data_IF_340626638097
#
_entry.id   IF_340626638097
#
_cell.length_a   1.000
_cell.length_b   1.000
_cell.length_c   1.000
_cell.angle_alpha   90.00
_cell.angle_beta   90.00
_cell.angle_gamma   90.00
#
_symmetry.space_group_name_H-M   'P 1'
#
loop_
_entity.id
_entity.type
_entity.pdbx_description
1 polymer ?
#
# COMPACT_ATOMS: atom_id res chain seq x y z
N UNK A 1 -28.11 9.42 0.07
CA UNK A 1 -28.74 10.37 0.84
C UNK A 1 -27.82 11.74 0.44
N UNK A 2 -28.00 13.18 0.44
CA UNK A 2 -27.64 14.39 0.24
C UNK A 2 -25.90 14.11 0.27
N UNK A 3 -25.11 14.88 -0.20
CA UNK A 3 -23.70 14.70 -0.25
C UNK A 3 -23.33 15.56 0.86
N UNK A 4 -22.43 15.60 1.51
CA UNK A 4 -22.19 16.01 2.66
C UNK A 4 -21.86 17.08 2.51
N UNK A 5 -22.08 18.47 3.50
CA UNK A 5 -21.74 19.76 2.88
C UNK A 5 -20.06 20.07 2.52
N UNK A 6 -19.21 19.47 3.03
CA UNK A 6 -17.98 19.69 3.00
C UNK A 6 -17.56 19.40 1.54
N UNK A 7 -18.50 18.16 0.86
CA UNK A 7 -18.13 17.50 -0.44
C UNK A 7 -18.04 19.15 -1.40
N UNK A 8 -19.53 20.25 -1.49
CA UNK A 8 -18.98 21.04 -2.42
C UNK A 8 -18.20 22.17 -1.78
N UNK A 9 -17.65 22.22 -0.45
CA UNK A 9 -16.88 23.50 -0.88
C UNK A 9 -15.60 22.77 -1.14
N UNK A 10 -15.04 21.54 -0.92
CA UNK A 10 -13.50 20.92 -1.41
C UNK A 10 -13.85 20.98 -2.95
N UNK A 11 -14.91 20.97 -3.60
CA UNK A 11 -15.12 20.52 -5.05
C UNK A 11 -14.93 21.56 -5.70
N UNK A 12 -15.30 22.87 -5.10
CA UNK A 12 -15.27 24.26 -5.32
C UNK A 12 -13.72 24.92 -5.31
N UNK A 13 -12.42 24.13 -4.35
CA UNK A 13 -11.56 24.37 -4.00
C UNK A 13 -10.70 24.04 -4.53
N UNK A 14 -10.67 22.36 -5.09
CA UNK A 14 -9.89 21.70 -5.30
C UNK A 14 -9.75 21.71 -6.44
N UNK A 15 -8.48 22.23 -7.49
CA UNK A 15 -8.41 22.49 -8.78
C UNK A 15 -7.47 21.02 -9.30
N UNK A 16 -7.79 20.18 -8.59
CA UNK A 16 -7.51 18.69 -9.28
C UNK A 16 -9.35 17.83 -9.81
N UNK A 17 -9.24 16.78 -9.34
CA UNK A 17 -10.53 15.66 -9.46
C UNK A 17 -10.77 15.50 -7.95
N UNK A 18 -12.36 15.84 -8.05
CA UNK A 18 -13.10 15.27 -6.69
C UNK A 18 -14.03 13.94 -7.66
N UNK A 19 -14.19 13.01 -6.85
CA UNK A 19 -14.73 11.59 -7.48
C UNK A 19 -15.88 11.56 -6.32
N UNK A 20 -17.08 12.04 -6.39
CA UNK A 20 -18.19 11.90 -5.52
C UNK A 20 -19.20 10.42 -5.39
N UNK A 21 -18.91 9.88 -4.39
CA UNK A 21 -19.49 8.43 -3.87
C UNK A 21 -19.04 7.48 -4.69
N UNK A 22 -17.84 7.54 -5.06
CA UNK A 22 -17.22 6.21 -5.92
C UNK A 22 -17.03 4.68 -5.35
N UNK A 23 -17.83 3.77 -5.92
CA UNK A 23 -17.26 2.59 -4.93
C UNK A 23 -15.79 2.31 -4.99
N UNK A 24 -15.38 2.00 -3.79
CA UNK A 24 -13.67 1.45 -3.33
C UNK A 24 -13.29 0.41 -3.97
N UNK A 25 -14.10 -0.72 -4.44
CA UNK A 25 -14.20 -1.64 -4.94
C UNK A 25 -12.91 -1.26 -6.27
N UNK A 26 -13.29 -0.55 -7.00
CA UNK A 26 -12.49 0.04 -8.33
C UNK A 26 -11.61 0.72 -7.87
N UNK A 27 -10.59 0.89 -6.99
CA UNK A 27 -10.03 1.62 -5.76
C UNK A 27 -8.73 0.72 -5.37
N UNK A 28 -9.12 -0.75 -4.89
CA UNK A 28 -8.69 -1.91 -4.40
C UNK A 28 -8.20 -2.76 -5.72
N UNK A 29 -6.92 -3.50 -4.99
CA UNK A 29 -6.55 -4.54 -5.89
C UNK A 29 -7.49 -5.84 -5.78
N UNK A 30 -7.97 -5.83 -4.33
CA UNK A 30 -9.23 -7.15 -3.71
C UNK A 30 -10.87 -6.86 -4.83
N UNK A 31 -10.89 -5.80 -5.31
CA UNK A 31 -11.79 -5.43 -5.84
C UNK A 31 -13.06 -5.71 -4.98
N UNK A 32 -12.83 -4.83 -3.62
CA UNK A 32 -14.12 -5.31 -2.63
C UNK A 32 -14.18 -3.79 -2.18
N UNK A 33 -15.45 -3.65 -1.34
CA UNK A 33 -15.15 -2.04 -0.89
C UNK A 33 -16.58 -1.28 -0.90
N UNK A 34 -17.25 -0.79 -0.66
CA UNK A 34 -18.35 -0.08 -0.76
C UNK A 34 -18.10 2.04 -1.39
N UNK A 35 -19.00 2.58 -1.20
CA UNK A 35 -18.69 3.92 -1.62
C UNK A 35 -17.46 4.28 -0.53
N UNK A 36 -16.86 5.45 -0.80
CA UNK A 36 -16.31 6.63 -0.60
C UNK A 36 -17.06 7.79 -0.75
N UNK A 37 -17.44 8.59 0.23
CA UNK A 37 -18.16 10.02 0.57
C UNK A 37 -17.16 10.93 -0.84
N UNK A 38 -16.22 11.13 -1.05
CA UNK A 38 -15.11 11.63 -1.83
C UNK A 38 -14.14 11.48 -2.14
N UNK A 39 -13.50 11.08 -3.29
CA UNK A 39 -11.63 10.63 -3.65
C UNK A 39 -11.55 11.96 -4.32
N UNK A 40 -10.06 12.72 -3.97
CA UNK A 40 -10.35 13.67 -3.80
C UNK A 40 -8.52 13.61 -4.35
N UNK A 41 -8.33 14.21 -5.86
CA UNK A 41 -6.77 13.66 -6.46
C UNK A 41 -6.33 15.08 -6.92
N UNK A 42 -5.75 15.86 -6.07
CA UNK A 42 -5.09 16.85 -6.38
C UNK A 42 -4.55 17.62 -7.37
N UNK A 43 -3.88 18.32 -7.80
CA UNK A 43 -3.65 18.11 -8.96
C UNK A 43 -1.40 18.66 -9.03
N UNK A 44 -1.46 19.38 -7.95
CA UNK A 44 0.29 19.75 -7.52
C UNK A 44 -0.04 19.37 -5.90
N UNK A 45 0.75 19.84 -5.33
CA UNK A 45 1.19 20.06 -3.74
C UNK A 45 0.40 21.10 -3.40
N UNK A 46 0.52 22.40 -3.82
CA UNK A 46 -0.02 23.57 -3.51
C UNK A 46 -1.85 22.91 -3.48
N UNK A 47 -2.44 22.46 -4.43
CA UNK A 47 -3.64 21.88 -4.43
C UNK A 47 -3.48 20.79 -3.07
N UNK A 48 -3.02 20.10 -3.36
CA UNK A 48 -2.90 19.18 -1.77
C UNK A 48 -3.03 20.19 -0.46
N UNK A 49 -2.15 21.13 -0.60
CA UNK A 49 -1.71 21.53 0.52
C UNK A 49 -3.35 22.51 0.99
N UNK A 50 -4.24 23.06 0.16
CA UNK A 50 -5.47 23.70 -0.22
C UNK A 50 -6.48 22.84 0.45
N UNK A 51 -6.90 21.91 -0.26
CA UNK A 51 -7.18 20.47 0.44
C UNK A 51 -7.79 20.06 1.43
N UNK A 52 -6.33 20.00 2.07
CA UNK A 52 -5.91 19.49 3.65
C UNK A 52 -6.51 20.13 4.44
N UNK A 53 -5.98 21.65 4.43
CA UNK A 53 -5.87 22.44 4.84
C UNK A 53 -7.96 22.82 5.41
N UNK A 54 -8.61 22.47 3.76
CA UNK A 54 -10.18 22.78 4.16
C UNK A 54 -10.71 21.43 4.70
N UNK A 55 -10.27 20.54 5.19
CA UNK A 55 -10.50 19.24 5.48
C UNK A 55 -10.75 19.19 6.57
N UNK A 56 -9.50 19.55 7.22
CA UNK A 56 -9.36 20.26 9.04
C UNK A 56 -10.48 21.33 9.26
N UNK A 57 -10.28 22.14 8.49
CA UNK A 57 -11.27 23.43 8.55
C UNK A 57 -12.53 23.10 9.22
N UNK A 58 -13.01 21.85 8.23
CA UNK A 58 -14.19 21.19 8.09
C UNK A 58 -14.46 20.10 8.85
N UNK A 59 -13.39 20.16 10.22
CA UNK A 59 -13.25 18.42 10.68
C UNK A 59 -13.90 17.54 9.67
N UNK A 60 -13.68 16.95 8.55
CA UNK A 60 -13.50 16.14 7.88
C UNK A 60 -12.53 14.62 7.96
N UNK A 61 -12.99 13.25 8.64
CA UNK A 61 -11.67 12.79 8.19
C UNK A 61 -11.34 12.17 6.96
N UNK A 62 -10.14 11.53 6.75
CA UNK A 62 -9.71 11.78 5.58
C UNK A 62 -8.43 10.89 6.13
N UNK A 63 -8.13 10.04 4.87
CA UNK A 63 -7.02 9.20 4.81
C UNK A 63 -6.41 9.54 3.37
N UNK A 64 -5.37 8.75 2.95
CA UNK A 64 -4.62 8.54 1.90
C UNK A 64 -4.61 7.50 1.50
N UNK A 65 -5.29 7.35 0.11
CA UNK A 65 -5.66 5.91 -0.88
C UNK A 65 -4.58 6.09 -2.25
N UNK A 66 -3.21 4.94 -1.55
CA UNK A 66 -2.46 4.41 -2.90
C UNK A 66 -3.22 3.65 -3.67
N UNK A 67 -2.64 2.87 -4.16
CA UNK A 67 -3.26 1.81 -5.15
C UNK A 67 -4.45 0.87 -4.04
N UNK A 68 -4.41 0.96 -3.46
CA UNK A 68 -5.23 0.02 -2.63
C UNK A 68 -5.02 -1.46 -2.27
N UNK A 69 -3.80 -1.81 -2.31
CA UNK A 69 -3.04 -3.19 -2.19
C UNK A 69 -3.33 -3.71 -1.24
N UNK A 70 -3.04 -3.22 -0.47
CA UNK A 70 -3.27 -3.75 1.45
C UNK A 70 -4.75 -3.54 1.78
N UNK A 71 -5.74 -3.16 1.37
CA UNK A 71 -7.27 -2.32 1.89
C UNK A 71 -7.86 -3.88 1.66
N UNK A 72 -8.14 -3.57 2.65
CA UNK A 72 -10.02 -4.22 2.74
C UNK A 72 -10.89 -3.44 3.42
N UNK A 73 -11.57 -2.30 2.52
CA UNK A 73 -12.64 -1.71 2.37
C UNK A 73 -14.41 -2.47 2.66
N UNK A 74 -14.71 -1.73 3.95
CA UNK A 74 -16.04 -2.43 4.34
C UNK A 74 -17.11 -2.26 3.87
N UNK A 75 -18.15 -3.19 3.39
CA UNK A 75 -19.15 -2.70 2.51
C UNK A 75 -20.23 -1.53 2.74
N UNK A 76 -20.24 -1.26 3.63
CA UNK A 76 -20.68 0.45 4.07
C UNK A 76 -19.92 2.00 3.34
N UNK A 77 -18.48 1.13 3.13
CA UNK A 77 -17.35 2.20 2.45
C UNK A 77 -17.42 3.16 3.33
N UNK A 78 -16.68 4.37 3.44
CA UNK A 78 -15.81 5.10 4.09
C UNK A 78 -16.57 6.86 4.35
N UNK A 79 -16.35 7.04 5.39
CA UNK A 79 -17.36 8.31 5.83
C UNK A 79 -15.79 9.11 5.95
N UNK A 80 -16.07 10.22 4.88
CA UNK A 80 -14.92 10.90 4.68
C UNK A 80 -14.52 11.12 3.48
N UNK A 81 -13.18 11.57 3.23
CA UNK A 81 -12.44 12.14 2.19
C UNK A 81 -11.01 11.00 1.75
N UNK A 82 -10.62 10.51 0.77
CA UNK A 82 -9.86 9.64 0.25
C UNK A 82 -8.92 10.63 -0.80
N UNK A 83 -7.73 10.97 -0.29
CA UNK A 83 -6.87 11.70 -0.99
C UNK A 83 -6.16 10.78 -1.81
N UNK A 84 -5.55 11.21 -3.04
CA UNK A 84 -4.95 10.57 -4.00
C UNK A 84 -3.99 11.03 -4.19
N UNK A 85 -2.15 10.65 -4.04
CA UNK A 85 -1.57 11.67 -4.51
C UNK A 85 -0.56 11.46 -5.86
N UNK A 86 -1.84 10.58 -6.96
CA UNK A 86 -1.47 10.28 -8.13
C UNK A 86 -0.85 11.64 -9.20
N UNK A 87 -1.22 12.51 -8.62
CA UNK A 87 -0.99 13.41 -9.80
C UNK A 87 -0.14 14.73 -8.89
N UNK A 88 -0.37 14.99 -7.44
CA UNK A 88 0.49 16.04 -6.59
C UNK A 88 1.52 15.89 -6.17
N UNK A 89 2.24 13.90 -6.52
CA UNK A 89 3.59 13.90 -6.06
C UNK A 89 3.52 12.42 -6.77
N UNK A 90 3.60 12.77 -8.21
CA UNK A 90 4.06 12.04 -9.12
C UNK A 90 5.19 12.05 -9.60
N UNK A 91 5.95 13.03 -9.38
CA UNK A 91 7.60 13.25 -9.78
C UNK A 91 8.67 11.95 -9.54
N UNK A 92 9.47 11.90 -10.20
CA UNK A 92 10.91 11.05 -9.68
C UNK A 92 12.18 10.98 -10.61
N UNK A 93 12.62 11.57 -9.82
CA UNK A 93 14.53 11.95 -10.23
C UNK A 93 15.27 11.40 -9.78
N UNK A 94 16.04 11.40 -10.65
CA UNK A 94 17.61 10.65 -9.98
C UNK A 94 18.82 11.28 -10.32
N UNK A 95 20.01 11.60 -9.04
CA UNK A 95 20.51 12.21 -8.74
C UNK A 95 21.90 12.00 -8.63
N UNK A 96 23.01 12.28 -8.93
CA UNK A 96 24.56 11.49 -8.71
C UNK A 96 24.89 11.61 -7.08
N UNK A 97 25.28 10.73 -6.71
CA UNK A 97 25.91 10.85 -4.95
C UNK A 97 26.73 11.17 -4.65
N UNK A 98 27.57 11.22 -3.87
CA UNK A 98 28.89 11.68 -3.12
C UNK A 98 29.93 10.53 -4.22
N UNK A 99 29.57 9.72 -4.32
CA UNK A 99 30.46 8.78 -5.54
C UNK A 99 29.78 8.41 -6.82
N UNK A 100 31.03 8.11 -7.62
CA UNK A 100 30.52 7.38 -8.64
C UNK A 100 29.57 6.42 -8.98
N UNK A 101 29.53 5.49 -7.68
CA UNK A 101 28.05 4.00 -7.96
C UNK A 101 27.72 4.23 -7.24
N UNK A 102 27.13 5.82 -7.02
CA UNK A 102 25.90 6.09 -5.76
C UNK A 102 25.15 6.85 -6.53
N UNK A 103 23.86 6.46 -6.47
CA UNK A 103 22.72 7.43 -7.17
C UNK A 103 21.64 7.52 -6.09
N UNK A 104 21.03 8.65 -6.08
CA UNK A 104 19.50 8.67 -4.92
C UNK A 104 18.27 9.13 -6.33
N UNK A 105 17.48 8.04 -5.74
CA UNK A 105 16.04 7.92 -6.47
C UNK A 105 15.03 8.91 -5.64
N UNK A 106 14.94 10.40 -6.31
CA UNK A 106 13.75 10.91 -5.18
C UNK A 106 12.27 10.10 -5.68
N UNK A 107 11.26 10.04 -5.23
CA UNK A 107 9.94 9.11 -5.81
C UNK A 107 8.89 9.64 -4.84
N UNK A 108 8.26 10.61 -5.33
CA UNK A 108 6.86 10.91 -5.18
C UNK A 108 6.15 9.75 -4.38
N UNK A 109 5.22 10.42 -3.27
CA UNK A 109 4.06 8.78 -2.80
C UNK A 109 3.49 8.59 -3.49
N UNK A 110 2.51 9.12 -4.64
CA UNK A 110 1.66 8.66 -5.67
C UNK A 110 2.52 8.01 -6.74
N UNK A 111 3.84 7.75 -7.05
CA UNK A 111 4.54 7.09 -7.96
C UNK A 111 4.22 5.41 -7.76
N UNK A 112 3.22 4.86 -8.94
CA UNK A 112 3.80 3.55 -9.20
C UNK A 112 5.14 2.82 -8.89
N UNK A 113 4.95 1.99 -7.74
CA UNK A 113 6.21 1.21 -7.39
C UNK A 113 7.04 0.42 -8.61
N UNK A 114 5.94 0.36 -9.40
CA UNK A 114 6.30 -0.82 -10.72
C UNK A 114 7.05 0.13 -11.58
N UNK A 115 6.25 1.50 -11.44
CA UNK A 115 7.23 2.50 -12.52
C UNK A 115 8.83 3.26 -11.87
N UNK A 116 8.98 2.94 -10.76
CA UNK A 116 10.41 3.09 -10.11
C UNK A 116 11.18 2.37 -9.97
N UNK A 117 10.49 0.98 -9.95
CA UNK A 117 11.40 -0.40 -10.43
C UNK A 117 12.04 -0.52 -11.51
N UNK A 118 11.09 -0.43 -12.59
CA UNK A 118 11.13 0.09 -13.83
C UNK A 118 12.10 0.78 -14.47
N UNK A 119 12.48 2.38 -14.50
CA UNK A 119 13.54 3.20 -14.41
C UNK A 119 14.64 2.21 -14.12
N UNK A 120 15.00 1.88 -12.82
CA UNK A 120 16.06 1.15 -11.59
C UNK A 120 16.34 0.34 -12.98
N UNK A 121 15.90 -0.25 -13.32
CA UNK A 121 15.73 -1.56 -14.20
C UNK A 121 16.70 -1.03 -15.75
N UNK A 122 16.05 0.02 -16.05
CA UNK A 122 16.29 0.50 -17.55
C UNK A 122 17.51 1.22 -17.39
N UNK A 123 18.51 1.76 -16.05
CA UNK A 123 19.55 2.73 -15.68
C UNK A 123 20.11 1.71 -15.35
N UNK A 124 20.17 0.75 -15.21
CA UNK A 124 21.00 -0.95 -14.61
C UNK A 124 21.35 -0.48 -13.21
N UNK A 125 20.65 0.01 -12.35
CA UNK A 125 20.50 0.58 -10.77
C UNK A 125 19.82 -0.76 -10.34
N UNK A 126 21.00 -0.70 -9.09
CA UNK A 126 20.58 -2.13 -8.20
C UNK A 126 19.66 -1.36 -6.49
N UNK A 127 19.09 -2.26 -5.97
CA UNK A 127 18.47 -2.14 -4.95
C UNK A 127 16.88 -1.91 -4.41
N UNK A 128 16.26 -1.85 -5.82
CA UNK A 128 14.74 -2.16 -5.77
C UNK A 128 14.30 -3.18 -6.46
N UNK A 129 14.83 -4.39 -6.80
CA UNK A 129 14.45 -5.37 -7.30
C UNK A 129 13.84 -6.51 -6.55
N UNK A 130 14.04 -6.45 -5.52
CA UNK A 130 12.82 -6.46 -3.82
C UNK A 130 11.65 -6.57 -3.90
N UNK A 131 11.36 -5.22 -4.57
CA UNK A 131 10.02 -4.75 -5.06
C UNK A 131 9.24 -5.06 -6.35
N UNK A 132 9.75 -6.12 -7.11
CA UNK A 132 9.35 -6.70 -8.24
C UNK A 132 7.69 -7.49 -8.06
N UNK A 133 7.11 -7.34 -8.65
CA UNK A 133 5.47 -7.51 -8.45
C UNK A 133 4.61 -7.04 -7.08
N UNK A 134 5.31 -6.40 -6.41
CA UNK A 134 4.68 -5.23 -4.69
C UNK A 134 3.59 -4.66 -5.78
N UNK A 135 2.46 -5.04 -5.67
CA UNK A 135 1.43 -4.20 -5.83
C UNK A 135 1.68 -2.64 -4.88
N UNK A 136 1.52 -1.32 -5.43
CA UNK A 136 1.21 -0.43 -4.60
C UNK A 136 2.21 0.71 -5.22
N UNK A 137 2.11 2.46 -4.62
CA UNK A 137 2.54 3.22 -4.69
C UNK A 137 3.88 3.38 -3.86
N UNK A 138 4.68 4.32 -3.88
CA UNK A 138 5.88 4.84 -2.94
C UNK A 138 5.77 4.83 -2.36
N UNK A 139 4.67 6.05 -1.71
CA UNK A 139 4.03 6.33 -0.29
C UNK A 139 3.52 5.23 0.55
N UNK A 140 2.75 4.19 -0.09
CA UNK A 140 2.00 2.87 0.20
C UNK A 140 2.75 2.35 0.91
N UNK A 141 4.07 1.97 -0.10
CA UNK A 141 5.58 0.89 0.18
C UNK A 141 6.57 1.48 1.82
N UNK A 142 6.17 2.84 1.57
CA UNK A 142 7.45 3.23 2.58
C UNK A 142 6.52 3.00 4.02
N UNK A 143 5.20 3.33 3.87
CA UNK A 143 4.28 3.57 4.91
C UNK A 143 4.41 1.71 6.14
N UNK A 144 4.14 1.52 4.75
CA UNK A 144 4.04 -0.11 5.00
C UNK A 144 5.49 -0.89 5.32
N UNK A 145 6.87 -0.44 5.09
CA UNK A 145 7.50 -0.43 5.09
C UNK A 145 7.91 -1.87 4.18
N UNK A 146 7.56 -1.58 2.84
CA UNK A 146 7.35 -3.24 2.22
C UNK A 146 8.25 -4.03 1.70
N UNK A 147 8.59 -5.28 2.16
CA UNK A 147 9.70 -6.20 1.51
C UNK A 147 9.03 -7.63 1.15
N UNK A 148 10.22 -8.21 1.09
CA UNK A 148 10.41 -9.34 0.27
C UNK A 148 11.07 -10.34 1.40
N UNK A 149 11.46 -11.40 1.17
CA UNK A 149 12.91 -12.28 1.72
C UNK A 149 13.60 -11.68 1.39
N UNK A 150 13.85 -10.99 0.07
CA UNK A 150 15.09 -10.57 -0.24
C UNK A 150 15.63 -8.81 -0.10
N UNK A 151 14.53 -8.20 0.71
CA UNK A 151 15.11 -6.97 1.17
C UNK A 151 13.80 -6.17 1.36
N UNK A 152 14.08 -5.08 2.20
CA UNK A 152 12.51 -4.08 2.22
C UNK A 152 12.91 -2.48 2.11
N UNK A 153 12.09 -2.24 2.18
CA UNK A 153 11.91 -0.25 1.83
C UNK A 153 12.91 0.32 2.69
N UNK A 154 13.06 -0.05 3.56
CA UNK A 154 13.92 -0.02 5.17
C UNK A 154 15.97 0.51 4.52
N UNK A 155 15.65 -0.71 3.94
CA UNK A 155 17.30 -1.09 3.16
C UNK A 155 17.73 0.36 2.71
N UNK A 156 16.89 0.63 1.87
CA UNK A 156 17.17 1.61 0.90
C UNK A 156 16.56 2.94 0.95
N UNK A 157 15.77 3.40 1.71
CA UNK A 157 15.25 4.81 1.79
C UNK A 157 16.71 5.51 3.37
N UNK A 158 17.21 6.74 2.02
CA UNK A 158 17.58 7.43 2.91
C UNK A 158 17.14 8.78 3.74
N UNK A 159 15.79 9.34 2.99
CA UNK A 159 15.34 10.34 3.17
C UNK A 159 13.91 10.31 3.11
N UNK A 160 12.68 10.40 3.60
CA UNK A 160 11.04 10.64 3.66
C UNK A 160 10.79 12.09 3.97
N UNK A 161 9.89 12.77 2.37
CA UNK A 161 9.61 14.09 3.03
C UNK A 161 8.11 13.91 3.23
N UNK A 162 7.75 14.13 4.45
CA UNK A 162 6.11 14.53 5.12
C UNK A 162 5.45 15.73 4.74
N UNK A 163 4.30 15.97 4.39
CA UNK A 163 3.37 17.23 4.96
C UNK A 163 3.22 16.65 6.26
N UNK A 164 3.19 17.98 6.72
CA UNK A 164 3.32 18.32 8.51
C UNK A 164 1.50 18.69 9.16
N UNK A 165 1.69 18.38 10.08
CA UNK A 165 0.39 18.77 10.68
C UNK A 165 0.18 20.09 10.44
N UNK A 166 1.57 21.12 10.48
CA UNK A 166 1.56 22.41 10.10
C UNK A 166 0.99 22.67 9.00
N UNK A 167 0.97 21.78 7.92
CA UNK A 167 1.23 21.86 6.78
C UNK A 167 2.14 22.14 5.74
N UNK A 168 3.24 22.49 6.28
CA UNK A 168 4.83 22.46 6.00
C UNK A 168 5.36 21.12 5.57
N UNK A 169 6.77 21.34 4.38
CA UNK A 169 7.28 20.12 4.25
C UNK A 169 8.24 19.71 4.89
N UNK A 170 8.58 18.69 5.50
CA UNK A 170 9.66 18.41 6.47
C UNK A 170 10.30 17.07 6.04
N UNK A 171 11.25 17.16 6.14
CA UNK A 171 11.99 15.39 5.43
C UNK A 171 12.45 15.33 6.70
N UNK A 172 12.89 13.75 7.14
CA UNK A 172 13.25 12.77 7.89
C UNK A 172 14.38 12.54 7.39
N UNK A 173 15.72 11.81 7.81
CA UNK A 173 16.69 11.38 7.34
C UNK A 173 16.09 10.03 7.89
N UNK A 174 16.96 9.04 7.24
CA UNK A 174 16.51 7.49 7.86
C UNK A 174 17.03 7.20 9.32
N UNK A 175 17.96 7.73 10.27
CA UNK A 175 18.31 7.48 11.43
C UNK A 175 16.87 8.19 12.38
N UNK A 176 16.29 8.99 11.54
CA UNK A 176 15.21 9.87 12.48
C UNK A 176 13.73 8.95 12.24
N UNK A 177 13.19 7.91 11.76
CA UNK A 177 12.38 7.20 11.08
C UNK A 177 12.93 5.96 11.85
N UNK A 178 10.83 5.74 12.47
CA UNK A 178 11.21 4.30 13.17
C UNK A 178 10.47 3.50 12.12
N UNK A 179 10.81 2.29 11.56
CA UNK A 179 10.53 1.13 10.80
C UNK A 179 10.64 0.28 11.84
N UNK A 180 9.44 -0.06 11.51
CA UNK A 180 9.40 -1.61 12.00
C UNK A 180 8.42 -2.60 10.85
N UNK A 181 8.52 -4.17 11.26
CA UNK A 181 8.05 -4.62 10.17
C UNK A 181 6.42 -4.49 9.80
N UNK A 182 6.96 -4.24 8.55
CA UNK A 182 4.93 -3.58 7.90
C UNK A 182 4.45 -2.86 8.27
N UNK A 183 5.37 -1.46 9.53
CA UNK A 183 4.93 -0.59 9.60
C UNK A 183 6.32 0.88 9.77
N UNK A 184 6.29 2.13 9.14
CA UNK A 184 6.35 2.78 9.48
C UNK A 184 5.61 3.71 10.59
N UNK A 185 6.40 4.26 11.70
CA UNK A 185 6.00 4.97 12.50
C UNK A 185 5.25 6.24 11.92
N UNK A 186 4.40 7.10 11.80
CA UNK A 186 3.95 8.30 11.72
C UNK A 186 3.12 8.61 12.16
N UNK A 187 2.64 10.45 12.20
CA UNK A 187 1.86 11.13 13.19
C UNK A 187 0.94 11.06 12.30
N UNK A 188 -0.64 11.01 12.84
CA UNK A 188 -2.06 10.85 12.28
C UNK A 188 -2.14 11.85 11.49
N UNK A 189 -1.64 12.99 11.78
CA UNK A 189 -1.80 14.20 10.86
C UNK A 189 -1.01 14.74 10.20
N UNK A 190 0.27 13.53 9.94
CA UNK A 190 1.45 13.66 8.71
C UNK A 190 1.27 12.65 7.84
N UNK A 191 1.70 13.18 6.68
CA UNK A 191 1.32 12.52 5.76
C UNK A 191 2.44 12.57 4.53
N UNK A 192 3.19 10.72 4.21
CA UNK A 192 4.46 10.92 3.26
C UNK A 192 4.30 11.51 1.95
N UNK A 193 4.69 12.16 1.06
CA UNK A 193 4.78 12.98 -0.14
C UNK A 193 6.01 12.73 -0.97
N UNK A 194 7.03 12.29 -0.67
CA UNK A 194 8.06 11.49 -1.31
C UNK A 194 8.66 10.40 -0.51
N UNK A 195 9.77 9.91 -1.00
CA UNK A 195 10.99 9.15 -0.51
C UNK A 195 11.99 8.93 -1.22
N UNK A 196 13.17 9.33 -0.65
CA UNK A 196 14.67 9.13 -1.78
C UNK A 196 15.38 8.14 -1.42
N UNK A 197 15.32 7.03 -1.90
CA UNK A 197 16.47 5.84 -1.77
C UNK A 197 17.24 6.09 -2.38
N UNK A 198 18.43 5.40 -1.80
CA UNK A 198 19.89 5.06 -2.29
C UNK A 198 20.09 3.80 -3.01
N UNK A 199 20.71 4.10 -4.01
CA UNK A 199 20.51 3.25 -4.90
C UNK A 199 22.27 3.09 -5.54
N UNK A 200 22.76 1.95 -5.93
CA UNK A 200 23.97 1.68 -6.72
C UNK A 200 24.03 1.41 -8.21
N UNK A 201 25.04 1.69 -8.92
CA UNK A 201 25.43 1.23 -10.40
C UNK A 201 25.83 -0.24 -10.13
N UNK A 202 25.25 -1.15 -10.72
CA UNK A 202 24.79 -2.39 -10.95
C UNK A 202 25.01 -3.05 -12.23
N UNK A 203 25.71 -4.68 -12.63
CA UNK A 203 25.65 -5.12 -13.70
C UNK A 203 23.82 -4.79 -14.30
N UNK A 204 23.85 -4.28 -15.75
CA UNK A 204 22.33 -4.06 -16.23
C UNK A 204 21.87 -5.31 -16.63
N UNK A 205 22.22 -6.79 -16.92
CA UNK A 205 21.91 -7.82 -17.38
C UNK A 205 21.74 -8.96 -15.90
N UNK A 206 22.44 -8.36 -14.90
CA UNK A 206 22.37 -9.11 -13.96
C UNK A 206 20.80 -8.77 -12.96
N UNK A 207 20.58 -7.23 -13.31
CA UNK A 207 19.73 -6.55 -12.31
C UNK A 207 18.23 -7.00 -13.14
N UNK A 208 18.25 -7.16 -14.75
CA UNK A 208 17.18 -7.54 -15.50
C UNK A 208 17.34 -9.37 -14.86
N UNK A 209 18.32 -9.89 -15.02
CA UNK A 209 17.78 -11.30 -14.51
C UNK A 209 17.20 -11.69 -13.01
N UNK A 210 18.00 -10.68 -12.34
CA UNK A 210 17.36 -10.84 -10.76
C UNK A 210 15.66 -9.86 -10.62
N UNK A 211 15.21 -9.58 -11.60
CA UNK A 211 13.97 -8.87 -11.68
C UNK A 211 12.98 -10.19 -12.10
N UNK A 212 13.60 -10.21 -13.26
CA UNK A 212 12.52 -11.73 -13.92
C UNK A 212 12.50 -12.81 -12.76
N UNK A 213 13.97 -13.56 -12.21
CA UNK A 213 13.48 -14.41 -11.66
C UNK A 213 12.62 -14.44 -10.06
N UNK A 214 12.91 -13.02 -9.54
CA UNK A 214 11.61 -12.30 -8.62
C UNK A 214 10.43 -12.69 -9.16
N UNK A 215 9.55 -12.23 -10.01
CA UNK A 215 9.29 -12.00 -11.04
C UNK A 215 8.35 -13.91 -11.44
N UNK A 216 9.29 -14.41 -11.95
CA UNK A 216 8.77 -15.95 -12.26
C UNK A 216 8.38 -16.63 -10.68
N UNK A 217 9.39 -16.65 -9.76
CA UNK A 217 8.99 -17.48 -8.42
C UNK A 217 7.58 -16.68 -8.00
N UNK A 218 6.98 -15.05 -8.38
CA UNK A 218 5.55 -14.74 -7.42
C UNK A 218 4.97 -15.29 -8.81
N UNK A 219 4.90 -15.52 -9.67
CA UNK A 219 3.90 -16.25 -10.63
C UNK A 219 3.89 -17.78 -10.18
N UNK A 220 4.81 -18.39 -9.75
CA UNK A 220 4.50 -19.60 -9.27
C UNK A 220 4.10 -19.61 -7.72
N UNK A 221 4.29 -18.86 -7.11
CA UNK A 221 4.04 -19.05 -5.58
C UNK A 221 2.82 -18.46 -5.05
N UNK A 222 2.13 -17.29 -6.04
CA UNK A 222 1.38 -16.22 -5.72
C UNK A 222 -0.39 -16.41 -6.51
N UNK A 223 -1.31 -16.04 -5.61
CA UNK A 223 -2.59 -16.14 -6.57
C UNK A 223 -2.41 -15.07 -7.55
N UNK A 224 -2.46 -15.44 -8.84
CA UNK A 224 -2.46 -13.91 -9.72
C UNK A 224 -3.72 -14.50 -10.50
N UNK A 225 -4.45 -15.25 -11.01
CA UNK A 225 -6.12 -15.26 -11.31
C UNK A 225 -7.08 -14.76 -10.48
N UNK A 226 -6.73 -14.45 -9.32
CA UNK A 226 -8.24 -14.03 -8.59
C UNK A 226 -7.34 -12.23 -7.81
N UNK A 227 -8.55 -11.38 -7.91
CA UNK A 227 -8.27 -10.50 -6.70
C UNK A 227 -7.74 -10.59 -5.31
N UNK A 228 -6.82 -9.91 -4.62
CA UNK A 228 -6.80 -10.10 -3.42
C UNK A 228 -5.56 -8.66 -2.74
N UNK A 229 -5.80 -8.62 -1.62
CA UNK A 229 -5.25 -7.41 -0.80
C UNK A 229 -3.61 -7.99 -0.34
N UNK A 230 -3.38 -9.06 -1.08
CA UNK A 230 -1.75 -9.43 -0.86
C UNK A 230 -1.48 -10.86 0.70
N UNK A 231 -0.82 -11.03 1.02
CA UNK A 231 -0.85 -11.64 2.26
C UNK A 231 -1.59 -11.01 3.29
N UNK A 232 -2.85 -11.87 4.02
CA UNK A 232 -3.61 -11.20 4.62
C UNK A 232 -3.45 -10.83 6.07
N UNK A 233 -2.50 -12.00 6.60
CA UNK A 233 -1.92 -11.87 8.34
C UNK A 233 0.18 -11.46 8.22
N UNK A 234 0.05 -11.23 8.98
CA UNK A 234 1.86 -10.91 9.41
C UNK A 234 2.09 -12.32 9.71
N UNK A 235 3.92 -12.27 9.38
CA UNK A 235 4.27 -13.40 9.97
C UNK A 235 4.55 -13.30 11.61
N UNK A 236 4.29 -14.42 12.12
CA UNK A 236 4.72 -14.64 13.43
C UNK A 236 6.43 -14.75 13.78
N UNK A 237 6.93 -14.28 14.62
CA UNK A 237 8.25 -14.44 14.72
C UNK A 237 8.79 -15.54 14.74
N UNK A 238 9.51 -15.84 13.43
CA UNK A 238 10.33 -17.13 13.85
C UNK A 238 9.23 -18.18 12.93
N UNK A 239 8.02 -17.97 12.38
CA UNK A 239 7.24 -18.59 11.88
C UNK A 239 6.53 -18.28 10.72
N UNK A 240 5.92 -18.98 9.43
CA UNK A 240 5.11 -18.44 8.59
C UNK A 240 3.95 -18.60 8.72
N UNK A 241 3.46 -17.33 8.38
CA UNK A 241 1.49 -17.42 8.99
C UNK A 241 0.60 -18.29 7.40
N UNK A 242 1.66 -18.59 6.29
CA UNK A 242 0.59 -19.07 5.15
C UNK A 242 1.39 -20.84 5.78
N UNK A 243 1.98 -21.01 6.26
CA UNK A 243 2.48 -22.10 6.46
C UNK A 243 1.73 -22.83 7.62
N UNK A 244 1.60 -22.11 8.90
CA UNK A 244 0.02 -22.63 9.61
C UNK A 244 -0.99 -22.60 9.15
N UNK A 245 -1.72 -21.89 8.17
CA UNK A 245 -2.52 -22.23 7.55
C UNK A 245 -2.50 -23.36 6.97
N UNK A 246 -1.65 -23.64 5.95
CA UNK A 246 -1.55 -24.56 5.11
C UNK A 246 -1.35 -26.00 6.04
N UNK A 247 -1.15 -25.81 7.13
CA UNK A 247 -0.66 -26.82 7.78
C UNK A 247 -1.98 -27.30 8.86
N UNK A 248 -2.71 -26.44 8.98
CA UNK A 248 -3.86 -26.13 9.55
C UNK A 248 -5.07 -26.82 8.66
N UNK A 249 -4.69 -27.12 7.21
CA UNK A 249 -5.59 -27.69 6.48
C UNK A 249 -7.04 -26.66 5.67
N UNK A 250 -6.59 -25.48 5.83
CA UNK A 250 -7.39 -23.84 5.16
C UNK A 250 -7.62 -23.65 4.30
N UNK A 251 -6.60 -24.19 3.13
CA UNK A 251 -6.50 -24.28 1.76
C UNK A 251 -7.80 -24.48 0.76
N UNK A 252 -8.43 -23.57 0.19
CA UNK A 252 -9.75 -23.79 -0.22
C UNK A 252 -10.67 -23.43 0.70
N UNK A 253 -10.43 -23.69 1.70
CA UNK A 253 -12.02 -23.03 2.49
C UNK A 253 -12.30 -21.68 2.13
N UNK A 254 -13.90 -21.78 1.66
CA UNK A 254 -14.71 -20.76 1.68
C UNK A 254 -15.76 -19.98 2.55
N UNK A 255 -16.12 -18.79 2.31
CA UNK A 255 -17.08 -17.86 2.88
C UNK A 255 -17.54 -17.22 1.62
N UNK A 256 -18.87 -17.12 1.38
CA UNK A 256 -19.62 -16.43 0.09
C UNK A 256 -18.75 -16.77 -1.17
N UNK A 257 -18.21 -15.27 -1.52
CA UNK A 257 -17.25 -15.68 -2.74
C UNK A 257 -15.67 -15.40 -2.08
N UNK A 258 -15.32 -14.99 -1.17
CA UNK A 258 -14.06 -14.98 -0.77
C UNK A 258 -13.88 -16.56 -0.05
N UNK A 259 -12.13 -16.71 -0.47
CA UNK A 259 -11.56 -17.82 -0.25
C UNK A 259 -10.02 -17.87 -0.07
N UNK A 260 -9.60 -18.64 1.33
CA UNK A 260 -8.42 -19.09 1.43
C UNK A 260 -7.99 -19.94 -0.35
N UNK A 261 -6.52 -18.75 -0.76
CA UNK A 261 -6.04 -19.14 -2.22
C UNK A 261 -5.26 -20.50 -1.82
N UNK A 262 -5.65 -21.59 -2.96
CA UNK A 262 -5.31 -23.32 -2.14
C UNK A 262 -3.74 -23.21 -3.28
N UNK A 263 -3.36 -21.76 -3.78
CA UNK A 263 -1.87 -21.47 -3.92
C UNK A 263 -1.02 -21.15 -2.91
N UNK A 264 -1.60 -20.10 -2.25
CA UNK A 264 -0.65 -19.53 -0.85
C UNK A 264 -2.03 -19.27 0.03
N UNK A 265 -1.40 -20.13 1.20
CA UNK A 265 -2.36 -20.17 2.07
C UNK A 265 -2.57 -18.71 2.86
N UNK A 266 -2.23 -17.78 2.99
CA UNK A 266 -1.55 -16.53 3.55
C UNK A 266 -2.67 -15.61 2.35
N UNK A 267 -3.16 -15.59 1.56
CA UNK A 267 -4.17 -15.20 0.65
C UNK A 267 -5.09 -15.44 0.18
N UNK A 268 -6.06 -14.98 1.16
CA UNK A 268 -7.79 -14.40 0.24
C UNK A 268 -8.08 -13.86 -0.61
N UNK A 269 -8.57 -15.00 -1.80
CA UNK A 269 -8.78 -14.51 -3.03
C UNK A 269 -10.27 -13.85 -2.93
N UNK A 270 -11.04 -13.10 -4.01
CA UNK A 270 -12.12 -12.43 -4.22
C UNK A 270 -12.61 -13.24 -5.70
N UNK A 271 -13.34 -14.66 -5.83
CA UNK A 271 -13.90 -15.22 -6.56
C UNK A 271 -15.17 -15.05 -7.14
N UNK A 272 -14.96 -13.12 -7.27
CA UNK A 272 -15.45 -12.32 -8.34
C UNK A 272 -16.78 -11.37 -7.41
N UNK A 273 -17.67 -11.94 -6.22
CA UNK A 273 -18.72 -11.22 -5.71
C UNK A 273 -18.50 -11.56 -4.05
N UNK A 274 -17.29 -11.53 -3.91
CA UNK A 274 -16.67 -11.15 -2.23
C UNK A 274 -17.75 -10.55 -1.45
N UNK A 275 -18.02 -10.18 -0.47
CA UNK A 275 -18.03 -9.00 0.50
C UNK A 275 -17.21 -9.24 1.31
N UNK A 276 -16.60 -7.68 2.28
CA UNK A 276 -15.79 -7.79 3.06
C UNK A 276 -15.93 -8.03 3.87
N UNK A 277 -17.62 -8.26 4.79
CA UNK A 277 -18.35 -9.47 5.51
C UNK A 277 -17.61 -10.87 5.52
N UNK A 278 -17.44 -11.21 4.05
CA UNK A 278 -17.47 -12.73 3.74
C UNK A 278 -15.86 -12.64 4.14
N UNK A 279 -14.95 -12.12 3.70
CA UNK A 279 -13.76 -12.00 4.15
C UNK A 279 -13.17 -11.87 5.56
N UNK A 280 -13.62 -10.92 6.15
CA UNK A 280 -13.54 -11.11 7.38
C UNK A 280 -14.09 -11.82 8.55
N UNK A 281 -15.07 -12.91 7.60
CA UNK A 281 -16.16 -14.24 8.35
C UNK A 281 -14.79 -15.23 8.12
N UNK A 282 -13.88 -15.11 7.42
CA UNK A 282 -13.05 -16.38 6.64
C UNK A 282 -11.81 -15.97 7.44
N UNK A 283 -11.40 -14.55 7.66
CA UNK A 283 -9.86 -14.04 8.32
C UNK A 283 -10.17 -14.78 9.97
N UNK A 284 -11.42 -14.13 10.59
CA UNK A 284 -11.96 -15.11 11.86
C UNK A 284 -11.38 -15.85 12.26
N UNK A 285 -12.32 -17.12 11.29
CA UNK A 285 -11.93 -18.69 10.91
C UNK A 285 -10.59 -19.16 11.02
N UNK A 286 -9.77 -18.43 10.05
CA UNK A 286 -8.36 -18.67 10.11
C UNK A 286 -7.84 -18.46 11.12
N UNK A 287 -8.02 -17.53 11.90
CA UNK A 287 -7.25 -16.88 13.26
C UNK A 287 -7.86 -17.71 14.23
N UNK A 288 -8.71 -18.00 14.38
CA UNK A 288 -9.25 -18.79 15.34
C UNK A 288 -8.59 -20.68 15.52
N UNK A 289 -8.96 -21.10 13.91
CA UNK A 289 -8.13 -22.14 13.33
C UNK A 289 -7.09 -22.37 13.91
N UNK A 290 -5.87 -21.46 13.55
CA UNK A 290 -4.48 -21.46 13.26
C UNK A 290 -4.26 -21.20 15.29
N UNK A 291 -4.83 -20.51 16.00
CA UNK A 291 -4.95 -20.51 17.60
C UNK A 291 -5.20 -21.75 18.37
N UNK A 292 -6.39 -22.08 17.86
CA UNK A 292 -6.61 -23.72 18.47
C UNK A 292 -5.78 -24.87 18.37
N UNK A 293 -5.01 -24.47 16.85
CA UNK A 293 -3.99 -26.24 16.85
C UNK A 293 -2.97 -25.86 17.03
N UNK A 294 -2.18 -24.70 16.80
CA UNK A 294 -1.13 -24.66 16.96
C UNK A 294 -0.70 -23.39 18.26
N UNK A 295 -1.76 -22.99 18.93
CA UNK A 295 -1.40 -21.78 19.70
C UNK A 295 -0.96 -20.06 19.72
N UNK A 296 -0.87 -20.21 17.66
CA UNK A 296 -0.37 -18.52 17.61
C UNK A 296 -1.56 -17.94 17.58
N UNK A 297 -1.44 -16.81 17.65
CA UNK A 297 -2.29 -15.50 17.00
C UNK A 297 -1.90 -15.17 16.22
N UNK A 298 -2.63 -14.79 15.21
CA UNK A 298 -2.34 -14.08 13.95
C UNK A 298 -2.55 -12.99 13.77
N UNK A 299 -1.77 -11.70 12.96
CA UNK A 299 -2.15 -10.71 13.38
C UNK A 299 -2.80 -10.30 11.72
N UNK A 300 -3.02 -9.48 11.69
CA UNK A 300 -3.70 -8.96 10.26
C UNK A 300 -3.00 -8.05 9.95
N UNK A 301 -2.75 -7.90 8.48
CA UNK A 301 -0.93 -7.45 7.77
C UNK A 301 -1.87 -6.49 6.58
N UNK A 302 -3.12 -6.91 6.21
CA UNK A 302 -4.29 -6.04 5.59
C UNK A 302 -4.74 -4.99 6.68
N UNK A 303 -4.98 -3.82 5.78
CA UNK A 303 -5.50 -2.61 6.87
C UNK A 303 -7.02 -2.92 6.29
N UNK A 304 -7.99 -2.99 7.38
CA UNK A 304 -9.44 -2.64 7.34
C UNK A 304 -10.29 -1.76 7.30
N UNK A 305 -10.76 -0.78 6.58
CA UNK A 305 -11.23 0.80 6.94
C UNK A 305 -12.91 0.73 6.52
N UNK A 306 -13.38 1.74 7.25
CA UNK A 306 -14.94 1.56 6.56
C UNK A 306 -15.83 1.70 7.73
N UNK A 307 -16.92 1.66 7.37
CA UNK A 307 -18.18 1.09 7.74
C UNK A 307 -18.95 -0.10 7.37
N UNK A 308 -19.57 -1.32 8.44
CA UNK A 308 -20.36 -2.30 7.55
C UNK A 308 -21.40 -1.73 7.78
#
# INVERSE_FOLDING_TARGET
>A
RPDPSWVKEVTAACRGRVLIRVPLNRFTTFTIGGPAEAIIIPVDQDDLITVIRLLKRLATPWMVLGRGSNLLVLDGGYDGAMISLAQAANQLVITPGSNTEELFMEAGAGVPLCRALRITVAEGLTGLEFTTGIPGSVGGAVIMNAGTRDGRIEDVTEEVTFLTKEETMASKIKKDLCFQYRHLAVDSDEMVVSATFKLKKGNPDLVRKTVKAAMDYRKQTQPKAWPSAGSVFKNPPGMSAGALIDQAGLKGTRIGDAQVSEKHANFIVNLGHARAKDVLSLMNKVQRTVKENFGVALESEIKVIGRS
#
